data_IF_999326821978
#
_entry.id   IF_999326821978
#
_cell.length_a   1.000
_cell.length_b   1.000
_cell.length_c   1.000
_cell.angle_alpha   90.00
_cell.angle_beta   90.00
_cell.angle_gamma   90.00
#
_symmetry.space_group_name_H-M   'P 1'
#
loop_
_entity.id
_entity.type
_entity.pdbx_description
1 polymer ?
#
# COMPACT_ATOMS: atom_id res chain seq x y z
N UNK A 1 -27.46 2.65 -11.99
CA UNK A 1 -27.80 1.40 -10.97
C UNK A 1 -27.32 1.03 -10.08
N UNK A 2 -27.39 0.05 -9.38
CA UNK A 2 -27.49 -0.63 -8.32
C UNK A 2 -25.95 -0.63 -8.10
N UNK A 3 -24.67 -1.04 -9.20
CA UNK A 3 -23.33 -0.46 -8.63
C UNK A 3 -23.13 0.59 -8.43
N UNK A 4 -23.84 1.58 -8.51
CA UNK A 4 -23.20 2.96 -8.40
C UNK A 4 -23.07 2.89 -6.91
N UNK A 5 -23.26 2.97 -5.87
CA UNK A 5 -22.97 3.10 -4.67
C UNK A 5 -22.47 1.94 -3.97
N UNK A 6 -21.32 1.39 -5.21
CA UNK A 6 -20.12 0.77 -4.96
C UNK A 6 -18.31 0.49 -5.27
N UNK A 7 -19.06 2.17 -5.68
CA UNK A 7 -17.99 2.21 -6.23
C UNK A 7 -17.62 4.20 -5.72
N UNK A 8 -15.99 4.43 -5.89
CA UNK A 8 -16.04 5.82 -4.73
C UNK A 8 -16.89 7.13 -5.22
N UNK A 9 -17.37 7.57 -3.90
CA UNK A 9 -17.96 8.72 -4.10
C UNK A 9 -16.82 10.37 -4.74
N UNK A 10 -17.58 11.02 -4.86
CA UNK A 10 -16.54 12.53 -5.35
C UNK A 10 -16.02 12.39 -4.40
N UNK A 11 -16.38 12.51 -3.23
CA UNK A 11 -15.66 13.27 -1.75
C UNK A 11 -14.73 12.64 -2.02
N UNK A 12 -14.55 10.96 -2.09
CA UNK A 12 -13.57 9.58 -1.81
C UNK A 12 -12.15 9.68 -2.66
N UNK A 13 -12.70 10.60 -3.90
CA UNK A 13 -11.75 10.68 -4.92
C UNK A 13 -11.27 11.80 -5.10
N UNK A 14 -11.87 12.40 -4.06
CA UNK A 14 -10.74 14.29 -3.74
C UNK A 14 -10.17 13.66 -2.43
N UNK A 15 -10.63 13.30 -1.37
CA UNK A 15 -9.44 12.54 -0.35
C UNK A 15 -8.56 11.77 -1.00
N UNK A 16 -8.72 10.69 -2.07
CA UNK A 16 -7.38 10.57 -2.37
C UNK A 16 -6.22 11.37 -3.08
N UNK A 17 -7.15 11.93 -3.98
CA UNK A 17 -6.32 13.39 -4.61
C UNK A 17 -5.47 13.80 -3.80
N UNK A 18 -5.78 14.74 -2.42
CA UNK A 18 -5.41 15.42 -1.77
C UNK A 18 -4.50 15.08 -0.42
N UNK A 19 -5.33 13.65 0.18
CA UNK A 19 -4.87 13.36 1.12
C UNK A 19 -3.56 11.79 1.06
N UNK A 20 -4.32 11.58 -0.52
CA UNK A 20 -3.26 10.38 -0.81
C UNK A 20 -3.88 8.60 -0.58
N UNK A 21 -4.98 8.70 0.05
CA UNK A 21 -5.14 7.46 0.29
C UNK A 21 -6.79 7.48 0.24
N UNK A 22 -7.67 6.20 0.17
CA UNK A 22 -9.01 5.94 0.89
C UNK A 22 -9.34 5.12 1.38
N UNK A 23 -9.87 4.05 2.33
CA UNK A 23 -9.94 3.22 2.64
C UNK A 23 -11.77 2.29 2.89
N UNK A 24 -11.42 1.50 2.08
CA UNK A 24 -12.55 0.63 1.66
C UNK A 24 -13.13 -0.51 2.60
N UNK A 25 -13.84 -0.19 3.55
CA UNK A 25 -14.13 -1.32 4.31
C UNK A 25 -15.22 -2.54 3.98
N UNK A 26 -14.74 -3.67 4.34
CA UNK A 26 -15.62 -4.94 3.55
C UNK A 26 -15.62 -4.90 2.32
N UNK A 27 -14.22 -4.96 1.77
CA UNK A 27 -13.30 -5.14 0.42
C UNK A 27 -13.73 -6.54 -0.11
N UNK A 28 -13.62 -7.69 1.31
CA UNK A 28 -13.84 -8.65 0.98
C UNK A 28 -14.30 -9.44 2.59
N UNK A 29 -14.59 -10.61 2.46
CA UNK A 29 -15.91 -10.96 3.14
C UNK A 29 -14.39 -11.61 4.92
N UNK A 30 -14.61 -12.11 6.07
CA UNK A 30 -14.01 -12.06 6.69
C UNK A 30 -14.19 -14.14 6.52
N UNK A 31 -14.38 -14.53 5.87
CA UNK A 31 -14.54 -15.71 5.53
C UNK A 31 -13.46 -15.85 4.91
N UNK A 32 -12.88 -14.82 3.79
CA UNK A 32 -11.82 -14.99 2.83
C UNK A 32 -10.73 -14.86 3.72
N UNK A 33 -10.83 -14.21 4.64
CA UNK A 33 -9.42 -13.50 5.58
C UNK A 33 -8.98 -14.77 6.19
N UNK A 34 -9.91 -15.32 6.77
CA UNK A 34 -10.00 -16.48 7.77
C UNK A 34 -9.05 -17.18 7.28
N UNK A 35 -9.37 -17.60 5.74
CA UNK A 35 -8.93 -19.00 5.05
C UNK A 35 -7.49 -18.76 4.77
N UNK A 36 -7.47 -17.02 3.94
CA UNK A 36 -5.87 -16.38 4.02
C UNK A 36 -5.14 -16.98 4.98
N UNK A 37 -5.20 -16.29 6.55
CA UNK A 37 -4.36 -16.51 7.48
C UNK A 37 -3.97 -18.06 8.35
N UNK A 38 -5.03 -18.91 7.83
CA UNK A 38 -4.84 -19.81 8.37
C UNK A 38 -3.71 -20.85 7.21
N UNK A 39 -3.47 -20.30 5.75
CA UNK A 39 -2.99 -20.57 5.31
C UNK A 39 -1.37 -19.84 5.42
N UNK A 40 -1.37 -18.73 5.57
CA UNK A 40 -0.08 -18.03 6.36
C UNK A 40 0.43 -18.47 7.60
N UNK A 41 -0.46 -19.15 8.36
CA UNK A 41 0.57 -19.59 9.56
C UNK A 41 0.91 -20.80 9.38
N UNK A 42 0.90 -21.54 8.07
CA UNK A 42 1.30 -22.65 8.08
C UNK A 42 3.03 -22.68 7.71
N UNK A 43 2.98 -20.88 7.14
CA UNK A 43 4.58 -20.85 7.03
C UNK A 43 5.06 -20.20 8.42
N UNK A 44 4.57 -19.83 9.27
CA UNK A 44 5.24 -19.53 10.47
C UNK A 44 5.80 -20.24 11.12
N UNK A 45 6.73 -20.24 12.04
CA UNK A 45 7.49 -21.15 12.46
C UNK A 45 7.02 -20.69 14.23
N UNK A 46 6.22 -20.51 14.40
CA UNK A 46 5.57 -20.54 16.02
C UNK A 46 4.29 -21.54 16.11
N UNK A 47 3.85 -21.26 17.39
CA UNK A 47 2.73 -22.50 17.49
C UNK A 47 1.65 -21.31 17.75
N UNK A 48 0.68 -21.30 17.03
CA UNK A 48 -0.31 -20.17 16.82
C UNK A 48 -0.97 -19.96 18.29
N UNK A 49 -1.54 -21.43 19.18
CA UNK A 49 -2.39 -21.39 20.36
C UNK A 49 -1.25 -20.86 21.62
N UNK A 50 0.45 -20.45 21.31
CA UNK A 50 0.99 -20.69 22.39
C UNK A 50 2.06 -18.87 21.97
N UNK A 51 1.40 -18.13 22.79
CA UNK A 51 2.05 -16.36 22.55
C UNK A 51 3.45 -16.89 22.88
N UNK A 52 4.07 -17.80 23.80
CA UNK A 52 5.38 -17.70 24.24
C UNK A 52 6.20 -17.76 23.10
N UNK A 53 5.78 -18.58 22.32
CA UNK A 53 6.51 -19.27 21.28
C UNK A 53 6.58 -18.13 20.07
N UNK A 54 5.59 -16.84 20.21
CA UNK A 54 6.52 -15.88 19.26
C UNK A 54 7.45 -15.27 19.62
N UNK A 55 8.52 -15.39 19.14
CA UNK A 55 9.33 -14.88 19.80
C UNK A 55 10.63 -13.73 18.85
N UNK A 56 10.00 -13.56 17.75
CA UNK A 56 10.80 -12.16 16.54
C UNK A 56 9.22 -11.34 16.81
N UNK A 57 9.57 -10.20 16.69
CA UNK A 57 8.59 -9.13 16.12
C UNK A 57 8.13 -9.02 14.82
N UNK A 58 8.75 -9.59 13.86
CA UNK A 58 8.20 -9.58 12.46
C UNK A 58 8.86 -11.29 11.63
N UNK A 59 7.91 -11.70 11.22
CA UNK A 59 8.26 -13.14 10.07
C UNK A 59 7.29 -12.41 8.70
N UNK A 60 8.33 -12.44 7.78
CA UNK A 60 8.00 -12.14 6.53
C UNK A 60 8.03 -13.58 5.27
N UNK A 61 7.24 -12.64 5.09
CA UNK A 61 6.01 -13.98 3.94
C UNK A 61 6.26 -13.54 3.26
N UNK A 62 6.33 -14.49 1.73
CA UNK A 62 6.26 -13.97 0.26
C UNK A 62 4.83 -13.70 -0.20
N UNK A 63 5.09 -14.16 -1.59
CA UNK A 63 3.96 -13.99 -2.30
C UNK A 63 2.90 -15.04 -2.28
N UNK A 64 1.71 -15.17 -2.64
CA UNK A 64 0.83 -16.15 -1.88
C UNK A 64 0.03 -16.51 -3.39
N UNK A 65 -0.35 -17.64 -3.95
CA UNK A 65 -0.92 -16.91 -5.20
C UNK A 65 -1.93 -18.15 -4.97
N UNK A 66 -2.78 -18.90 -4.07
CA UNK A 66 -3.85 -19.18 -3.69
C UNK A 66 -5.19 -18.46 -3.60
N UNK A 67 -6.54 -18.75 -3.83
CA UNK A 67 -7.45 -18.53 -3.97
C UNK A 67 -8.00 -17.53 -3.19
N UNK A 68 -7.93 -17.59 -1.64
CA UNK A 68 -8.48 -16.47 -0.72
C UNK A 68 -7.69 -15.48 -1.14
N UNK A 69 -6.33 -15.47 -1.44
CA UNK A 69 -5.39 -13.92 -1.65
C UNK A 69 -5.94 -13.72 -2.78
N UNK A 70 -6.05 -14.18 -3.96
CA UNK A 70 -7.12 -13.81 -5.42
C UNK A 70 -7.95 -13.41 -5.10
N UNK A 71 -8.98 -14.00 -4.67
CA UNK A 71 -9.93 -13.25 -4.61
C UNK A 71 -10.44 -12.34 -4.02
N UNK A 72 -9.75 -12.04 -2.61
CA UNK A 72 -9.33 -10.20 -1.69
C UNK A 72 -9.10 -8.97 -2.66
N UNK A 73 -8.39 -9.28 -4.04
CA UNK A 73 -8.45 -7.88 -4.66
C UNK A 73 -8.82 -7.90 -5.79
N UNK A 74 -10.12 -9.22 -6.41
CA UNK A 74 -10.11 -9.11 -7.81
C UNK A 74 -11.91 -9.55 -7.82
N UNK A 75 -12.56 -8.44 -6.90
CA UNK A 75 -14.29 -8.49 -6.85
C UNK A 75 -14.24 -6.97 -8.04
N UNK A 76 -15.54 -7.69 -8.81
CA UNK A 76 -15.89 -6.69 -9.39
C UNK A 76 -16.18 -5.40 -9.01
N UNK A 77 -16.05 -5.05 -7.62
CA UNK A 77 -16.33 -3.75 -6.56
C UNK A 77 -14.66 -3.20 -7.02
N UNK A 78 -14.25 -4.19 -6.92
CA UNK A 78 -12.42 -3.63 -6.25
C UNK A 78 -11.85 -3.24 -7.78
N UNK A 79 -12.33 -4.10 -8.75
CA UNK A 79 -11.89 -3.89 -10.04
C UNK A 79 -12.61 -2.33 -10.67
N UNK A 80 -13.80 -2.10 -10.60
CA UNK A 80 -14.44 -0.76 -10.54
C UNK A 80 -13.72 0.03 -9.89
N UNK A 81 -13.36 -0.07 -8.81
CA UNK A 81 -12.69 1.13 -7.72
C UNK A 81 -11.23 1.36 -8.59
N UNK A 82 -10.27 0.45 -8.99
CA UNK A 82 -9.65 0.31 -9.73
C UNK A 82 -9.49 1.43 -11.10
N UNK A 83 -10.63 0.88 -11.63
CA UNK A 83 -10.88 1.69 -13.39
C UNK A 83 -10.70 2.83 -12.90
N UNK A 84 -11.98 3.57 -11.80
CA UNK A 84 -12.03 4.86 -11.12
C UNK A 84 -10.45 5.66 -10.60
N UNK A 85 -9.75 5.06 -9.98
CA UNK A 85 -8.24 5.74 -9.55
C UNK A 85 -7.60 5.30 -10.50
N UNK A 86 -7.23 4.48 -11.56
CA UNK A 86 -6.26 4.63 -12.46
C UNK A 86 -6.37 4.28 -14.01
N UNK A 87 -7.43 4.22 -14.15
CA UNK A 87 -8.17 4.45 -15.57
C UNK A 87 -8.48 2.41 -16.10
N UNK A 88 -9.37 2.47 -16.85
CA UNK A 88 -9.77 0.89 -17.29
C UNK A 88 -8.45 1.11 -18.20
N UNK A 89 -8.05 -0.43 -18.21
CA UNK A 89 -7.39 -1.04 -19.08
C UNK A 89 -5.48 -0.66 -18.70
N UNK A 90 -5.52 0.04 -17.43
CA UNK A 90 -4.26 0.76 -17.28
C UNK A 90 -3.48 0.03 -15.63
N UNK A 91 -3.97 -1.25 -15.25
CA UNK A 91 -3.99 -1.61 -14.39
C UNK A 91 -3.67 -2.95 -14.44
N UNK A 92 -2.94 -4.02 -13.67
CA UNK A 92 -2.82 -5.42 -14.13
C UNK A 92 -3.60 -5.85 -12.55
N UNK A 93 -4.04 -6.75 -12.90
CA UNK A 93 -4.73 -7.62 -11.84
C UNK A 93 -4.11 -8.45 -11.37
N UNK A 94 -4.36 -8.67 -9.77
CA UNK A 94 -3.05 -9.10 -8.87
C UNK A 94 -3.47 -10.62 -8.68
N UNK A 95 -2.26 -11.24 -9.35
CA UNK A 95 -2.46 -13.21 -9.75
C UNK A 95 -2.09 -13.83 -8.36
N UNK A 96 -1.51 -13.28 -7.58
CA UNK A 96 -0.87 -13.75 -6.16
C UNK A 96 -0.75 -12.25 -5.26
N UNK A 97 -0.49 -12.25 -4.16
CA UNK A 97 -0.89 -10.92 -2.91
C UNK A 97 0.63 -11.42 -2.16
N UNK A 98 0.84 -10.14 -1.58
CA UNK A 98 2.33 -10.31 -0.59
C UNK A 98 3.02 -8.64 -0.98
N UNK A 99 3.97 -8.36 -0.62
CA UNK A 99 4.62 -9.59 0.77
C UNK A 99 3.55 -9.19 2.10
N UNK A 100 3.94 -10.19 2.66
CA UNK A 100 3.34 -10.21 4.41
C UNK A 100 4.59 -10.04 5.22
N UNK A 101 4.45 -8.94 5.93
CA UNK A 101 5.55 -8.64 7.31
C UNK A 101 4.60 -9.00 8.10
N UNK A 102 4.36 -9.94 8.76
CA UNK A 102 3.42 -10.64 10.18
C UNK A 102 4.08 -10.20 11.17
N UNK A 103 3.25 -9.09 12.06
CA UNK A 103 3.98 -8.13 13.07
C UNK A 103 3.10 -8.98 14.30
N UNK A 104 4.45 -9.47 15.06
CA UNK A 104 3.86 -10.17 16.25
C UNK A 104 3.44 -9.13 17.54
N UNK A 105 3.22 -9.09 18.83
CA UNK A 105 3.34 -8.56 19.96
C UNK A 105 4.77 -8.84 20.25
N UNK A 106 5.35 -8.11 20.89
CA UNK A 106 6.97 -7.83 21.48
C UNK A 106 7.45 -6.96 21.65
N UNK A 107 8.44 -7.32 22.92
CA UNK A 107 8.94 -5.95 23.30
C UNK A 107 10.26 -6.02 22.81
N UNK A 108 10.61 -6.28 21.66
CA UNK A 108 11.78 -6.50 21.11
C UNK A 108 11.79 -5.03 19.97
N UNK A 109 12.21 -4.68 19.17
CA UNK A 109 11.93 -3.60 18.00
C UNK A 109 12.24 -4.07 16.70
N UNK A 110 11.56 -4.27 15.61
CA UNK A 110 11.26 -4.52 14.60
C UNK A 110 12.46 -4.04 13.73
N UNK A 111 12.83 -2.66 14.25
CA UNK A 111 13.69 -2.69 13.21
C UNK A 111 13.56 -2.28 11.23
N UNK A 112 12.21 -1.88 11.13
CA UNK A 112 11.72 -1.28 10.24
C UNK A 112 11.04 -0.59 9.78
N UNK A 113 11.03 0.59 10.98
CA UNK A 113 9.61 1.77 11.17
C UNK A 113 10.62 2.95 11.00
N UNK A 114 11.20 3.14 10.03
CA UNK A 114 11.61 3.88 8.82
C UNK A 114 10.84 4.59 8.08
N UNK A 115 10.57 5.67 7.58
CA UNK A 115 9.53 6.34 6.76
C UNK A 115 10.23 6.41 5.54
N UNK A 116 9.10 5.92 4.58
CA UNK A 116 9.87 5.80 3.17
C UNK A 116 8.56 5.63 2.35
N UNK A 117 8.81 5.42 0.88
CA UNK A 117 8.07 5.42 -0.22
C UNK A 117 8.28 3.60 -1.19
N UNK A 118 7.36 3.63 -1.01
CA UNK A 118 8.09 1.89 -2.06
C UNK A 118 9.00 2.32 -3.25
N UNK A 119 9.61 1.77 -4.08
CA UNK A 119 10.24 1.92 -5.16
C UNK A 119 9.48 1.03 -6.09
N UNK A 120 9.84 1.54 -7.38
CA UNK A 120 8.45 0.95 -8.14
C UNK A 120 9.03 0.21 -9.68
N UNK A 121 10.72 0.54 -10.30
CA UNK A 121 11.24 0.29 -11.31
C UNK A 121 12.80 -0.14 -10.67
N UNK A 122 13.38 -1.61 -11.50
CA UNK A 122 14.71 -1.70 -10.79
C UNK A 122 16.00 -0.23 -10.92
N UNK A 123 16.55 -0.57 -10.50
CA UNK A 123 17.67 0.30 -10.41
C UNK A 123 19.21 -0.37 -11.60
N UNK A 124 20.20 -0.65 -11.27
CA UNK A 124 21.06 -0.85 -11.81
C UNK A 124 21.46 -2.41 -11.63
N UNK A 125 21.04 -2.80 -10.82
CA UNK A 125 21.11 -4.09 -10.31
C UNK A 125 19.54 -4.76 -9.30
N UNK A 126 18.78 -5.08 -10.32
CA UNK A 126 17.64 -5.60 -10.29
C UNK A 126 17.13 -6.31 -8.82
N UNK A 127 18.23 -7.16 -8.42
CA UNK A 127 18.09 -7.71 -7.13
C UNK A 127 18.30 -7.26 -6.18
N UNK A 128 18.68 -6.38 -5.67
CA UNK A 128 19.26 -5.71 -4.43
C UNK A 128 17.71 -4.35 -4.56
N UNK A 129 16.90 -4.55 -3.78
CA UNK A 129 15.52 -3.56 -3.57
C UNK A 129 16.11 -2.23 -3.57
N UNK A 130 17.22 -1.99 -2.57
CA UNK A 130 17.02 -0.76 -1.81
C UNK A 130 17.80 0.39 -3.02
N UNK A 131 18.07 -0.16 -4.26
CA UNK A 131 18.57 0.54 -5.45
C UNK A 131 17.27 0.58 -5.98
N UNK A 132 16.23 -0.10 -5.51
CA UNK A 132 15.05 0.28 -6.99
C UNK A 132 14.51 1.74 -7.14
N UNK A 133 14.27 2.12 -7.57
CA UNK A 133 14.12 3.95 -7.71
C UNK A 133 12.81 4.00 -7.85
N UNK A 134 11.82 5.42 -7.74
CA UNK A 134 10.52 5.56 -8.24
C UNK A 134 11.20 7.23 -8.69
N UNK A 135 10.06 7.56 -9.84
CA UNK A 135 10.08 8.83 -10.17
C UNK A 135 8.53 9.10 -10.47
N UNK A 136 8.89 10.33 -11.10
CA UNK A 136 7.50 11.61 -10.88
C UNK A 136 6.21 10.77 -11.29
N UNK A 137 5.98 9.81 -12.53
CA UNK A 137 5.05 9.39 -12.87
C UNK A 137 5.13 7.73 -12.30
N UNK A 138 5.61 6.93 -11.16
CA UNK A 138 5.35 6.50 -11.14
C UNK A 138 5.64 5.18 -11.57
N UNK A 139 6.93 5.45 -12.37
CA UNK A 139 7.16 4.25 -13.38
C UNK A 139 6.95 2.62 -12.79
N UNK A 140 6.05 1.55 -13.42
CA UNK A 140 5.80 0.53 -12.68
C UNK A 140 4.54 0.40 -11.61
N UNK A 141 4.16 1.39 -10.72
CA UNK A 141 3.51 1.04 -9.82
C UNK A 141 1.56 2.15 -9.95
N UNK A 142 0.98 1.72 -9.86
CA UNK A 142 -0.25 2.26 -9.85
C UNK A 142 -0.97 2.74 -8.71
N UNK A 143 -0.96 1.93 -7.56
CA UNK A 143 -1.35 2.25 -6.53
C UNK A 143 -0.15 1.12 -5.25
N UNK A 144 -0.20 1.47 -3.93
CA UNK A 144 0.24 0.84 -3.17
C UNK A 144 -0.98 0.69 -2.18
N UNK A 145 -1.02 -0.98 -2.19
CA UNK A 145 -2.30 -1.18 -1.40
C UNK A 145 -1.78 -1.65 0.25
N UNK A 146 -2.70 -1.68 1.19
CA UNK A 146 -2.50 -1.96 2.49
C UNK A 146 -4.28 -3.07 2.67
N UNK A 147 -3.58 -4.30 2.87
CA UNK A 147 -4.77 -5.33 2.82
C UNK A 147 -4.65 -5.88 4.29
N UNK A 148 -5.78 -5.83 4.55
CA UNK A 148 -5.55 -6.08 6.32
C UNK A 148 -6.70 -7.39 5.99
N UNK A 149 -6.14 -8.66 6.66
CA UNK A 149 -6.55 -9.91 6.35
C UNK A 149 -6.94 -10.08 8.15
N UNK A 150 -6.33 -9.43 9.00
CA UNK A 150 -6.66 -9.61 10.51
C UNK A 150 -7.11 -8.35 11.13
N UNK A 151 -8.04 -8.36 12.04
CA UNK A 151 -8.95 -6.62 12.83
C UNK A 151 -7.05 -5.97 12.87
N UNK A 152 -7.48 -4.98 12.75
CA UNK A 152 -6.05 -4.15 13.01
C UNK A 152 -6.04 -2.63 14.26
N UNK A 153 -6.19 -2.65 15.81
CA UNK A 153 -6.65 -1.33 16.04
C UNK A 153 -5.50 -0.77 16.17
N UNK A 154 -5.33 0.35 17.16
CA UNK A 154 -4.17 1.25 17.46
C UNK A 154 -2.90 0.41 17.93
N UNK A 155 -3.55 -0.64 18.72
CA UNK A 155 -2.12 -1.56 18.84
C UNK A 155 -1.58 -2.43 18.46
N UNK A 156 -2.16 -2.71 17.49
CA UNK A 156 -1.72 -3.58 16.48
C UNK A 156 -0.84 -3.58 15.37
N UNK A 157 0.13 -2.49 15.79
CA UNK A 157 1.45 -1.92 14.66
C UNK A 157 0.53 -1.66 13.28
N UNK A 158 -0.41 -0.52 13.12
CA UNK A 158 -1.13 -0.10 12.48
C UNK A 158 -0.34 0.67 11.46
N UNK A 159 0.04 0.33 10.22
CA UNK A 159 0.77 0.78 9.04
C UNK A 159 0.19 2.77 9.39
N UNK A 160 1.17 3.72 9.50
CA UNK A 160 1.21 5.02 9.69
C UNK A 160 1.59 5.58 8.40
N UNK A 161 0.55 6.32 8.29
CA UNK A 161 -0.03 7.14 6.66
C UNK A 161 0.52 8.79 7.30
N UNK A 162 1.17 9.60 6.29
CA UNK A 162 1.51 10.48 6.45
C UNK A 162 0.59 11.14 5.67
N UNK A 163 -0.53 11.84 5.66
CA UNK A 163 -1.58 12.60 4.88
C UNK A 163 -1.05 13.30 4.19
N UNK A 164 -1.02 13.67 2.58
CA UNK A 164 -0.74 14.61 2.06
C UNK A 164 0.82 14.27 1.62
N UNK A 165 1.07 13.67 2.40
CA UNK A 165 2.70 13.28 1.45
C UNK A 165 3.33 13.06 0.35
N UNK A 166 2.27 12.28 -0.52
CA UNK A 166 2.54 12.18 -1.93
C UNK A 166 2.74 13.16 -2.24
N UNK A 167 2.10 14.52 -2.18
CA UNK A 167 2.52 15.76 -3.06
C UNK A 167 3.87 16.23 -2.79
N UNK A 168 3.76 16.09 -1.87
CA UNK A 168 5.77 16.58 -1.48
C UNK A 168 6.63 15.68 -2.35
N UNK A 169 6.48 14.56 -2.29
CA UNK A 169 7.22 13.58 -2.84
C UNK A 169 7.31 13.79 -4.52
N UNK A 170 5.91 13.86 -5.21
CA UNK A 170 5.85 14.50 -6.29
C UNK A 170 6.94 15.86 -6.73
N UNK A 171 6.24 16.49 -5.58
CA UNK A 171 7.37 17.58 -6.36
C UNK A 171 8.77 17.80 -5.82
N UNK A 172 9.29 16.29 -4.75
CA UNK A 172 10.80 16.43 -4.81
C UNK A 172 11.17 15.16 -6.20
N UNK A 173 10.28 14.50 -6.67
CA UNK A 173 10.71 13.79 -7.78
C UNK A 173 10.20 14.46 -9.00
N UNK A 174 9.92 15.31 -9.24
CA UNK A 174 9.64 16.35 -10.59
C UNK A 174 11.12 16.93 -10.90
N UNK A 175 12.10 17.18 -9.91
CA UNK A 175 13.49 17.74 -10.07
C UNK A 175 14.38 16.40 -10.46
N UNK A 176 14.52 15.37 -10.18
CA UNK A 176 14.68 14.06 -10.55
C UNK A 176 15.05 13.75 -11.83
N UNK A 177 14.19 14.23 -12.87
CA UNK A 177 13.84 13.28 -14.13
C UNK A 177 13.69 11.66 -14.02
N UNK A 178 14.13 11.40 -15.54
CA UNK A 178 13.23 10.10 -15.49
C UNK A 178 13.39 8.81 -14.39
N UNK A 179 15.44 9.35 -14.32
CA UNK A 179 15.70 8.20 -13.28
C UNK A 179 15.16 8.40 -11.84
N UNK A 180 14.35 9.17 -11.01
CA UNK A 180 14.39 9.37 -10.21
C UNK A 180 15.13 9.24 -9.16
N UNK A 181 14.99 8.77 -7.94
CA UNK A 181 15.64 8.50 -6.64
C UNK A 181 15.69 7.13 -6.35
N UNK A 182 16.55 6.41 -6.29
CA UNK A 182 16.65 4.91 -5.25
C UNK A 182 15.84 5.20 -3.67
N UNK A 183 15.25 4.18 -3.84
CA UNK A 183 14.37 3.98 -2.15
C UNK A 183 15.17 4.35 -1.14
N UNK A 184 16.38 4.14 -1.13
CA UNK A 184 17.19 4.63 -0.08
C UNK A 184 17.64 6.46 -0.01
N UNK A 185 18.24 6.84 -1.41
CA UNK A 185 18.08 7.72 -1.91
C UNK A 185 16.63 9.40 -1.39
N UNK A 186 15.49 8.31 -1.38
CA UNK A 186 14.69 9.12 -1.38
C UNK A 186 14.21 9.19 0.29
N UNK A 187 14.41 7.96 1.19
CA UNK A 187 14.31 7.17 2.22
C UNK A 187 15.12 8.91 3.10
N UNK A 188 16.30 8.87 2.47
CA UNK A 188 17.32 9.86 3.32
C UNK A 188 16.50 11.35 2.96
N UNK A 189 15.70 11.84 2.40
CA UNK A 189 15.46 13.37 2.07
C UNK A 189 13.76 13.76 2.83
N UNK A 190 13.35 12.53 2.87
CA UNK A 190 11.89 12.82 4.00
C UNK A 190 11.81 13.35 5.04
N UNK A 191 12.90 13.51 6.11
CA UNK A 191 12.65 14.52 6.79
C UNK A 191 12.66 16.10 6.76
N UNK A 192 12.83 16.18 5.36
CA UNK A 192 13.42 17.72 5.03
C UNK A 192 11.95 18.16 4.31
N UNK A 193 11.14 17.11 4.35
CA UNK A 193 9.98 17.52 3.49
C UNK A 193 8.79 18.56 4.89
N UNK A 194 7.96 18.56 4.51
CA UNK A 194 6.64 19.08 5.42
C UNK A 194 6.10 18.72 6.24
N UNK A 195 6.36 18.93 7.60
CA UNK A 195 5.45 18.09 8.79
C UNK A 195 3.86 17.29 8.17
N UNK A 196 3.74 16.41 7.91
CA UNK A 196 1.66 16.09 7.62
C UNK A 196 1.65 15.14 9.10
N UNK A 197 -0.07 15.49 8.58
CA UNK A 197 -0.74 14.65 9.72
C UNK A 197 -0.29 12.73 9.95
N UNK A 198 -0.41 12.19 10.61
CA UNK A 198 -0.28 11.00 11.29
C UNK A 198 -1.40 10.40 10.99
N UNK A 199 -1.94 9.52 10.72
CA UNK A 199 -2.97 8.62 10.73
C UNK A 199 -2.93 7.30 10.36
N UNK A 200 -3.37 6.40 11.49
CA UNK A 200 -3.07 4.98 11.45
C UNK A 200 -3.94 3.71 10.55
N UNK A 201 -3.46 3.27 9.84
CA UNK A 201 -4.29 2.55 8.96
C UNK A 201 -5.06 1.08 9.73
N UNK A 202 -6.05 1.76 10.21
CA UNK A 202 -6.86 0.76 11.12
C UNK A 202 -8.25 -0.09 10.48
N UNK A 203 -8.24 -0.56 11.04
CA UNK A 203 -9.81 -1.92 10.92
C UNK A 203 -9.95 -3.05 10.69
N UNK A 204 -11.39 -3.70 10.51
CA UNK A 204 -11.70 -4.68 10.45
C UNK A 204 -10.81 -5.61 9.41
N UNK A 205 -10.71 -6.86 9.53
CA UNK A 205 -10.37 -8.20 8.13
C UNK A 205 -11.33 -7.53 7.21
N UNK A 206 -10.89 -7.54 6.32
CA UNK A 206 -11.38 -7.07 4.77
C UNK A 206 -11.33 -5.87 4.46
N UNK A 207 -10.39 -4.94 5.41
CA UNK A 207 -10.16 -3.61 5.06
C UNK A 207 -9.10 -3.24 3.57
N UNK A 208 -9.40 -2.35 2.98
CA UNK A 208 -8.00 -2.36 1.80
C UNK A 208 -8.02 -0.88 2.27
N UNK A 209 -6.88 -0.39 2.28
CA UNK A 209 -6.74 0.93 2.29
C UNK A 209 -5.61 0.87 1.12
N UNK A 210 -6.54 1.91 -0.32
CA UNK A 210 -6.02 2.30 -1.23
C UNK A 210 -4.76 3.06 -1.68
N UNK A 211 -3.24 3.62 -1.60
CA UNK A 211 -2.57 4.82 -1.25
C UNK A 211 -1.81 4.94 -2.79
N UNK A 212 -1.72 6.53 -2.84
CA UNK A 212 -1.04 7.14 -4.02
C UNK A 212 0.56 6.71 -4.14
N UNK A 213 1.11 5.94 -4.97
CA UNK A 213 2.19 5.55 -5.01
C UNK A 213 3.11 5.89 -4.16
N UNK A 214 3.43 7.53 -4.33
CA UNK A 214 4.14 8.57 -3.47
C UNK A 214 3.65 8.41 -2.31
N UNK A 215 2.84 7.87 -1.55
CA UNK A 215 2.54 8.68 -0.07
C UNK A 215 3.46 7.92 0.89
N UNK A 216 3.84 8.63 1.65
CA UNK A 216 5.00 8.31 2.39
C UNK A 216 3.93 7.36 4.01
N UNK A 217 4.99 6.13 4.25
CA UNK A 217 4.35 5.69 5.54
C UNK A 217 5.39 5.10 5.92
N UNK A 218 5.01 4.17 6.92
CA UNK A 218 6.39 3.73 7.94
C UNK A 218 5.44 2.26 8.91
N UNK A 219 6.05 1.60 8.91
CA UNK A 219 5.54 0.48 10.45
C UNK A 219 5.60 0.83 11.47
N UNK A 220 5.53 0.45 12.39
CA UNK A 220 5.65 0.54 14.03
C UNK A 220 5.41 -0.57 14.83
N UNK A 221 5.91 -0.79 15.95
CA UNK A 221 6.43 -1.89 16.86
C UNK A 221 4.77 -2.36 17.37
N UNK A 222 4.49 -3.52 17.62
CA UNK A 222 3.22 -3.95 18.03
C UNK A 222 3.02 -3.82 19.67
N UNK A 223 1.92 -3.49 19.84
CA UNK A 223 1.77 -3.38 21.31
C UNK A 223 0.72 -3.93 21.35
N UNK A 224 0.20 -4.70 20.92
CA UNK A 224 -1.42 -5.89 21.28
C UNK A 224 -1.29 -6.84 21.70
N UNK A 225 -2.46 -7.65 21.46
CA UNK A 225 -2.46 -8.89 21.85
C UNK A 225 -2.38 -10.08 20.72
N UNK A 226 -2.68 -9.51 19.42
CA UNK A 226 -2.88 -10.58 18.69
C UNK A 226 -2.10 -10.53 17.36
N UNK A 227 -1.56 -11.31 16.48
CA UNK A 227 -0.71 -10.51 15.66
C UNK A 227 -1.55 -10.35 14.10
N UNK A 228 -0.72 -9.19 13.26
CA UNK A 228 -1.64 -8.55 12.62
C UNK A 228 -1.26 -9.41 11.19
N UNK A 229 -1.68 -9.29 10.49
CA UNK A 229 -2.12 -9.94 9.28
C UNK A 229 -2.24 -8.92 8.33
N UNK A 230 -0.99 -8.57 7.60
CA UNK A 230 -1.81 -7.35 6.40
C UNK A 230 -0.54 -7.40 5.23
N UNK A 231 -0.77 -7.69 3.80
CA UNK A 231 -0.08 -7.62 3.04
C UNK A 231 0.18 -6.04 2.38
N UNK A 232 0.88 -5.86 1.52
CA UNK A 232 1.42 -5.08 1.28
C UNK A 232 1.22 -4.66 -0.60
N UNK A 233 0.58 -5.30 -1.35
CA UNK A 233 1.17 -5.19 -2.88
C UNK A 233 0.73 -4.08 -3.54
N UNK A 234 1.72 -3.83 -4.42
CA UNK A 234 1.35 -2.72 -5.41
C UNK A 234 0.61 -3.36 -6.37
N UNK A 235 -0.20 -2.31 -6.79
CA UNK A 235 -1.34 -2.84 -8.05
C UNK A 235 -0.30 -1.86 -9.45
N UNK A 236 0.26 -3.11 -10.13
CA UNK A 236 0.91 -2.71 -11.14
C UNK A 236 0.42 -1.77 -12.10
N UNK A 237 1.01 -1.19 -12.42
CA UNK A 237 0.69 0.25 -13.71
C UNK A 237 0.99 -0.64 -15.35
N UNK A 238 -0.05 -0.59 -15.94
CA UNK A 238 -0.32 -1.21 -17.07
C UNK A 238 0.30 0.20 -17.82
N UNK A 239 1.21 0.46 -19.18
CA UNK A 239 2.08 2.03 -19.79
C UNK A 239 1.92 2.86 -18.64
N UNK A 240 1.76 4.19 -19.04
CA UNK A 240 2.49 5.17 -17.82
C UNK A 240 1.77 6.44 -17.72
N UNK A 241 2.19 6.31 -16.70
CA UNK A 241 0.76 8.10 -16.22
C UNK A 241 1.22 9.51 -17.28
N UNK A 242 -0.22 9.85 -17.30
CA UNK A 242 -0.11 10.78 -18.07
C UNK A 242 -0.27 12.17 -17.38
N UNK A 243 0.75 13.00 -17.15
CA UNK A 243 0.75 14.05 -15.88
C UNK A 243 0.93 15.49 -16.42
N UNK A 244 0.56 15.39 -18.03
CA UNK A 244 0.92 16.63 -18.79
C UNK A 244 0.37 16.05 -20.09
N UNK A 245 -0.65 17.47 -21.03
CA UNK A 245 -1.08 17.12 -22.19
C UNK A 245 -2.03 15.80 -22.60
N UNK A 246 -3.05 15.85 -21.87
CA UNK A 246 -4.08 15.02 -21.94
C UNK A 246 -4.83 16.04 -22.78
N UNK A 247 -5.43 15.18 -23.89
CA UNK A 247 -6.65 15.71 -24.11
C UNK A 247 -8.33 15.21 -23.59
N UNK A 248 -7.81 14.26 -22.71
CA UNK A 248 -8.74 13.54 -22.50
C UNK A 248 -9.33 13.46 -20.88
N UNK A 249 -8.59 14.36 -20.02
CA UNK A 249 -8.40 14.70 -18.41
C UNK A 249 -7.39 13.68 -18.15
N UNK A 250 -7.62 13.43 -16.90
CA UNK A 250 -6.67 12.60 -16.00
C UNK A 250 -7.16 11.62 -14.96
N UNK A 251 -6.94 10.96 -14.89
CA UNK A 251 -7.05 10.20 -13.83
C UNK A 251 -6.78 10.66 -12.18
N UNK A 252 -7.78 10.28 -10.88
CA UNK A 252 -7.00 10.41 -10.04
C UNK A 252 -5.67 10.36 -9.50
N UNK A 253 -5.28 9.58 -9.73
CA UNK A 253 -3.89 9.19 -9.54
C UNK A 253 -2.88 10.12 -10.48
N UNK A 254 -3.05 10.30 -11.62
CA UNK A 254 -2.07 11.43 -12.24
C UNK A 254 -2.57 12.83 -11.63
N UNK A 255 -3.96 13.05 -11.45
CA UNK A 255 -4.53 14.62 -10.72
C UNK A 255 -3.94 14.63 -9.70
N UNK A 256 -3.32 13.68 -8.36
CA UNK A 256 -2.56 14.04 -7.40
C UNK A 256 -1.09 14.96 -7.36
N UNK A 257 -0.43 14.29 -8.95
CA UNK A 257 0.69 14.66 -9.09
C UNK A 257 0.36 16.00 -9.73
N UNK A 258 -0.71 16.06 -10.44
CA UNK A 258 -0.88 17.40 -11.53
C UNK A 258 -0.76 18.43 -9.74
N UNK A 259 -1.54 18.25 -9.15
CA UNK A 259 -1.94 19.09 -8.10
C UNK A 259 -0.25 19.53 -7.65
N UNK A 260 -0.31 18.66 -7.12
CA UNK A 260 1.12 18.59 -6.73
C UNK A 260 2.32 20.15 -7.45
N UNK A 261 2.59 19.81 -8.77
CA UNK A 261 3.52 20.25 -9.81
C UNK A 261 2.82 21.42 -10.09
N UNK A 262 1.65 22.40 -9.79
CA UNK A 262 0.66 23.20 -10.04
C UNK A 262 1.59 24.48 -9.39
#
# INVERSE_FOLDING_TARGET
>A
SIYMSEILSTKEIEQFIHQGYVRIDNAFSKEIAXKAVDILWKDIPFDRNDAATWTAPVIRLGMYPQEPFVESLNSETMHAIFDQLIGKDRWXPCRNVGTFPVRFPSDKQPNDTGKHVDASFPGEDPNNFLXWRVNVKSKGRALLMLVLYSDVTENDAPTIIYEGSHIDVARLLAKEGDQGLSFMELAAKLDELPKRREVYATGKAGTVYLCHPXLVHAAQPHRGXVPKFMAQPPLLLRGELCIAGSDNGYTPVEEAIRVALD
#
